data_IF_273823107723
#
_entry.id   IF_273823107723
#
_cell.length_a   1.000
_cell.length_b   1.000
_cell.length_c   1.000
_cell.angle_alpha   90.00
_cell.angle_beta   90.00
_cell.angle_gamma   90.00
#
_symmetry.space_group_name_H-M   'P 1'
#
loop_
_entity.id
_entity.type
_entity.pdbx_description
1 polymer ?
#
# COMPACT_ATOMS: atom_id res chain seq x y z
N UNK A 1 -6.52 9.00 -11.02
CA UNK A 1 -5.34 8.50 -9.84
C UNK A 1 -5.50 9.31 -8.79
N UNK A 2 -6.00 10.99 -8.86
CA UNK A 2 -6.17 11.54 -7.66
C UNK A 2 -7.00 11.13 -6.58
N UNK A 3 -8.15 10.77 -7.37
CA UNK A 3 -9.44 9.71 -6.08
C UNK A 3 -8.44 8.79 -5.59
N UNK A 4 -7.47 7.76 -6.04
CA UNK A 4 -7.18 6.74 -5.05
C UNK A 4 -5.70 7.86 -4.52
N UNK A 5 -5.22 8.52 -4.61
CA UNK A 5 -4.11 9.46 -3.28
C UNK A 5 -5.11 9.88 -2.48
N UNK A 6 -6.44 10.93 -2.97
CA UNK A 6 -7.37 11.17 -1.95
C UNK A 6 -7.63 10.37 -0.83
N UNK A 7 -7.68 8.97 -0.84
CA UNK A 7 -8.33 7.71 -0.34
C UNK A 7 -6.84 7.09 0.13
N UNK A 8 -5.96 7.91 -0.17
CA UNK A 8 -4.54 7.26 1.03
C UNK A 8 -4.67 8.32 1.81
N UNK A 9 -4.61 9.59 1.58
CA UNK A 9 -4.76 10.53 3.05
C UNK A 9 -5.64 10.50 3.73
N UNK A 10 -7.10 10.20 3.19
CA UNK A 10 -8.32 9.44 4.23
C UNK A 10 -7.78 8.37 5.13
N UNK A 11 -7.27 7.48 4.98
CA UNK A 11 -7.18 6.43 5.24
C UNK A 11 -5.91 6.64 6.33
N UNK A 12 -4.36 7.37 6.07
CA UNK A 12 -3.70 7.68 6.76
C UNK A 12 -4.11 8.72 7.86
N UNK A 13 -4.71 9.53 7.54
CA UNK A 13 -5.84 10.26 8.77
C UNK A 13 -6.65 9.71 9.57
N UNK A 14 -7.38 8.43 9.60
CA UNK A 14 -7.91 8.10 10.05
C UNK A 14 -7.28 7.32 10.83
N UNK A 15 -5.87 7.05 10.50
CA UNK A 15 -4.98 5.77 11.20
C UNK A 15 -4.03 6.73 12.01
N UNK A 16 -3.60 7.92 11.91
CA UNK A 16 -2.94 9.37 12.93
C UNK A 16 -4.08 9.91 13.74
N UNK A 17 -5.52 9.52 14.09
CA UNK A 17 -6.54 9.31 14.85
C UNK A 17 -6.13 9.17 15.99
N UNK A 18 -5.93 8.04 16.20
CA UNK A 18 -5.91 6.60 16.77
C UNK A 18 -4.98 7.07 17.82
N UNK A 19 -3.66 7.95 17.59
CA UNK A 19 -2.61 8.50 18.05
C UNK A 19 -2.99 9.39 19.73
N UNK A 20 -4.70 10.22 19.05
CA UNK A 20 -5.45 10.83 20.16
C UNK A 20 -5.66 10.30 21.10
N UNK A 21 -6.57 8.85 20.90
CA UNK A 21 -6.78 7.89 21.20
C UNK A 21 -6.19 7.75 22.60
N UNK A 22 -5.14 7.08 21.78
CA UNK A 22 -3.64 6.48 22.75
C UNK A 22 -3.37 7.64 23.63
N UNK A 23 -3.09 8.97 23.84
CA UNK A 23 -2.69 9.69 24.35
C UNK A 23 -3.57 9.87 25.34
N UNK A 24 -4.72 10.17 25.35
CA UNK A 24 -6.04 10.54 26.18
C UNK A 24 -6.24 9.10 27.21
N UNK A 25 -6.11 7.60 26.80
CA UNK A 25 -5.61 6.81 27.48
C UNK A 25 -5.10 6.51 28.58
N UNK A 26 -3.50 7.15 27.80
CA UNK A 26 -2.23 6.72 28.63
C UNK A 26 -2.49 8.03 29.90
N UNK A 27 -2.95 9.07 29.94
CA UNK A 27 -2.81 10.38 30.22
C UNK A 27 -3.95 10.17 31.20
N UNK A 28 -5.14 9.73 30.83
CA UNK A 28 -6.38 9.79 31.69
C UNK A 28 -7.26 8.99 32.34
N UNK A 29 -6.53 7.53 31.88
CA UNK A 29 -6.95 6.44 32.74
C UNK A 29 -5.85 5.69 33.60
N UNK A 30 -6.09 5.54 34.85
CA UNK A 30 -5.47 5.08 36.05
C UNK A 30 -5.43 3.95 36.02
N UNK A 31 -4.89 3.01 35.57
CA UNK A 31 -4.68 1.63 36.26
C UNK A 31 -3.25 0.99 35.69
N UNK A 32 -3.56 -0.44 35.64
CA UNK A 32 -2.05 -1.32 34.93
C UNK A 32 -2.89 -1.74 34.08
N UNK A 33 -3.15 -0.87 32.69
CA UNK A 33 -3.42 -0.96 31.31
C UNK A 33 -2.74 -0.75 30.29
N UNK A 34 -2.49 -1.35 29.64
CA UNK A 34 -1.70 -1.61 28.22
C UNK A 34 -2.31 -1.24 27.39
N UNK A 35 -1.78 0.11 26.10
CA UNK A 35 -2.67 0.72 25.22
C UNK A 35 -2.24 0.11 24.06
N UNK A 36 -1.17 -0.43 24.34
CA UNK A 36 -0.05 -0.76 22.61
C UNK A 36 -0.47 -1.43 21.35
N UNK A 37 -1.62 -1.64 22.10
CA UNK A 37 -2.43 -2.07 21.04
C UNK A 37 -3.18 -1.45 19.67
N UNK A 38 -3.01 -0.06 20.06
CA UNK A 38 -3.50 1.16 19.55
C UNK A 38 -1.99 1.44 18.66
N UNK A 39 -1.05 1.33 18.84
CA UNK A 39 -0.34 1.77 18.20
C UNK A 39 0.38 0.32 17.30
N UNK A 40 0.33 -1.35 17.89
CA UNK A 40 -0.29 -1.68 16.42
C UNK A 40 -0.77 -1.77 15.34
N UNK A 41 -2.15 -1.83 15.58
CA UNK A 41 -3.17 -1.14 15.14
C UNK A 41 -2.29 0.06 13.84
N UNK A 42 -2.22 0.80 14.31
CA UNK A 42 -1.72 1.97 13.47
C UNK A 42 -0.38 1.72 12.75
N UNK A 43 0.29 0.86 13.43
CA UNK A 43 1.08 -0.04 12.15
C UNK A 43 0.73 -0.80 10.82
N UNK A 44 -0.24 -1.66 11.25
CA UNK A 44 -0.87 -2.47 10.24
C UNK A 44 -1.85 -2.00 9.47
N UNK A 45 -2.29 -0.51 9.92
CA UNK A 45 -3.21 0.28 9.18
C UNK A 45 -2.84 1.28 8.20
N UNK A 46 -1.44 1.83 8.43
CA UNK A 46 -0.74 2.65 7.70
C UNK A 46 -0.01 1.56 6.37
N UNK A 47 0.43 0.48 6.32
CA UNK A 47 0.85 -0.28 5.22
C UNK A 47 -0.42 -0.95 4.65
N UNK A 48 -1.36 -0.80 5.44
CA UNK A 48 -2.77 -1.73 4.48
C UNK A 48 -3.20 -0.20 3.65
N UNK A 49 -2.89 0.97 4.12
CA UNK A 49 -3.62 1.73 3.50
C UNK A 49 -2.47 2.01 2.18
N UNK A 50 -1.06 2.12 2.32
CA UNK A 50 0.22 1.71 1.34
C UNK A 50 -0.47 1.08 0.12
N UNK A 51 -0.72 -0.34 0.75
CA UNK A 51 -0.77 -1.20 -0.15
C UNK A 51 -1.97 -0.62 -1.46
N UNK A 52 -3.28 -0.66 -0.72
CA UNK A 52 -4.72 -0.04 -1.02
C UNK A 52 -4.08 0.93 -1.90
N UNK A 53 -3.50 2.08 -1.85
CA UNK A 53 -3.42 3.21 -2.98
C UNK A 53 -2.54 2.67 -3.99
N UNK A 54 -1.65 1.69 -3.91
CA UNK A 54 -0.70 0.65 -4.97
C UNK A 54 -1.58 0.16 -5.88
N UNK A 55 -2.71 -0.72 -5.33
CA UNK A 55 -4.19 -1.55 -6.06
C UNK A 55 -4.56 -0.19 -6.61
N UNK A 56 -5.32 0.90 -6.53
CA UNK A 56 -6.07 1.73 -6.83
C UNK A 56 -5.43 2.38 -7.78
N UNK A 57 -3.82 2.91 -7.56
CA UNK A 57 -3.06 3.60 -9.00
C UNK A 57 -2.77 2.48 -9.75
N UNK A 58 -2.54 1.39 -9.57
CA UNK A 58 -2.67 0.49 -10.76
C UNK A 58 -3.80 -0.10 -11.44
N UNK A 59 -4.56 -0.20 -10.71
CA UNK A 59 -6.00 -0.85 -11.53
C UNK A 59 -6.62 0.72 -12.69
N UNK A 60 -6.33 1.75 -11.88
CA UNK A 60 -6.40 3.41 -12.32
C UNK A 60 -5.60 3.36 -13.87
N UNK A 61 -4.38 3.49 -13.56
CA UNK A 61 -3.69 2.79 -14.47
C UNK A 61 -3.75 2.03 -15.64
N UNK A 62 -3.87 0.84 -15.43
CA UNK A 62 -4.28 -0.11 -16.62
C UNK A 62 -5.39 0.12 -17.52
N UNK A 63 -6.39 1.06 -16.82
CA UNK A 63 -7.40 1.32 -17.48
C UNK A 63 -7.22 2.55 -18.30
N UNK A 64 -6.79 3.37 -18.26
CA UNK A 64 -5.82 4.13 -18.63
C UNK A 64 -5.06 3.92 -19.97
N UNK A 65 -4.80 3.06 -19.59
CA UNK A 65 -3.55 2.61 -20.81
C UNK A 65 -4.63 1.58 -21.75
N UNK A 66 -5.43 1.04 -20.98
CA UNK A 66 -6.63 1.07 -21.96
C UNK A 66 -7.85 1.02 -23.40
N UNK A 67 -7.87 2.21 -22.04
CA UNK A 67 -8.54 3.56 -23.07
C UNK A 67 -7.91 4.47 -23.79
N UNK A 68 -6.17 4.30 -23.93
CA UNK A 68 -5.63 5.05 -24.77
C UNK A 68 -5.11 6.20 -24.15
N UNK A 69 -5.43 6.56 -22.76
CA UNK A 69 -4.78 7.64 -22.17
C UNK A 69 -3.40 7.40 -22.04
N UNK A 70 -2.86 6.96 -21.46
CA UNK A 70 -1.50 6.36 -21.33
C UNK A 70 -0.96 5.01 -21.97
N UNK A 71 0.14 5.41 -22.55
CA UNK A 71 0.96 4.13 -23.12
C UNK A 71 1.49 2.81 -22.11
N UNK A 72 1.72 2.02 -23.29
CA UNK A 72 1.45 0.60 -22.73
C UNK A 72 3.08 -0.01 -22.23
N UNK A 73 2.76 -0.06 -20.96
CA UNK A 73 4.63 -0.94 -20.73
C UNK A 73 4.29 -2.56 -21.35
N UNK A 74 5.78 -2.85 -20.99
CA UNK A 74 5.98 -4.23 -21.73
C UNK A 74 5.10 -4.95 -20.68
N UNK A 75 4.91 -4.98 -19.24
CA UNK A 75 4.14 -5.68 -18.23
C UNK A 75 2.58 -5.62 -18.32
N UNK A 76 2.06 -4.44 -18.96
CA UNK A 76 0.93 -4.12 -19.38
C UNK A 76 0.43 -5.13 -20.17
N UNK A 77 1.55 -5.12 -21.28
CA UNK A 77 0.97 -6.63 -22.63
C UNK A 77 0.81 -7.95 -22.11
N UNK A 78 1.65 -8.26 -21.23
CA UNK A 78 1.60 -9.77 -20.94
C UNK A 78 0.09 -9.76 -19.68
N UNK A 79 -0.31 -8.89 -19.40
CA UNK A 79 -1.38 -9.01 -18.50
C UNK A 79 -2.41 -10.25 -19.54
N UNK A 80 -3.18 -11.11 -18.64
CA UNK A 80 -3.86 -11.85 -19.39
C UNK A 80 -5.34 -11.99 -19.11
N UNK A 81 -5.97 -12.26 -20.20
CA UNK A 81 -7.81 -12.48 -19.94
C UNK A 81 -7.73 -13.99 -20.87
N UNK A 82 -8.91 -14.56 -20.06
CA UNK A 82 -9.85 -15.76 -20.72
C UNK A 82 -10.67 -15.58 -21.80
N UNK A 83 -10.67 -16.70 -22.36
CA UNK A 83 -11.59 -16.92 -23.74
C UNK A 83 -12.80 -16.64 -22.86
N UNK A 84 -13.18 -16.98 -21.83
CA UNK A 84 -14.72 -16.36 -21.00
C UNK A 84 -15.27 -14.54 -21.19
N UNK A 85 -13.78 -14.17 -21.05
CA UNK A 85 -14.14 -12.94 -20.82
C UNK A 85 -13.99 -12.11 -22.23
N UNK A 86 -13.15 -12.85 -23.34
CA UNK A 86 -13.14 -12.14 -24.67
C UNK A 86 -14.56 -12.27 -25.36
N UNK A 87 -15.43 -13.56 -25.08
CA UNK A 87 -16.61 -14.13 -25.34
C UNK A 87 -17.54 -13.08 -24.86
N UNK A 88 -17.81 -12.87 -23.93
CA UNK A 88 -18.21 -12.01 -22.81
C UNK A 88 -18.05 -10.41 -23.44
N UNK A 89 -17.08 -10.07 -23.86
CA UNK A 89 -17.04 -8.39 -24.05
C UNK A 89 -17.05 -8.23 -25.58
N UNK A 90 -16.78 -9.58 -26.11
CA UNK A 90 -17.21 -9.93 -28.04
C UNK A 90 -19.11 -9.56 -28.15
N UNK A 91 -19.63 -10.17 -27.32
CA UNK A 91 -20.95 -10.18 -27.61
C UNK A 91 -21.93 -8.92 -26.86
N UNK A 92 -21.42 -8.61 -25.80
CA UNK A 92 -21.68 -7.13 -25.44
C UNK A 92 -20.82 -5.74 -25.19
N UNK A 93 -20.38 -5.41 -26.67
CA UNK A 93 -19.03 -4.12 -26.57
C UNK A 93 -19.05 -3.31 -25.17
N UNK A 94 -20.02 -2.94 -25.01
CA UNK A 94 -20.46 -1.70 -24.11
C UNK A 94 -19.73 -1.73 -22.50
N UNK A 95 -19.84 -3.25 -22.58
CA UNK A 95 -19.17 -3.47 -21.00
C UNK A 95 -17.57 -3.68 -20.63
N UNK A 96 -17.04 -3.42 -21.64
CA UNK A 96 -15.37 -4.15 -22.25
C UNK A 96 -14.77 -3.42 -21.15
N UNK A 97 -14.64 -1.93 -21.14
CA UNK A 97 -14.19 -1.03 -19.70
C UNK A 97 -14.39 -1.35 -18.49
N UNK A 98 -15.67 -1.62 -17.74
CA UNK A 98 -15.88 -2.17 -16.49
C UNK A 98 -15.43 -3.46 -16.46
N UNK A 99 -15.54 -4.46 -17.48
CA UNK A 99 -15.56 -5.92 -17.38
C UNK A 99 -13.95 -5.76 -17.05
N UNK A 100 -12.75 -5.21 -17.88
CA UNK A 100 -11.47 -4.73 -17.22
C UNK A 100 -10.97 -4.50 -16.49
N UNK A 101 -11.38 -3.33 -15.79
CA UNK A 101 -11.63 -2.93 -14.54
C UNK A 101 -11.49 -4.20 -13.21
N UNK A 102 -12.38 -5.20 -13.87
CA UNK A 102 -13.30 -6.22 -12.84
C UNK A 102 -11.92 -7.33 -13.07
N UNK A 103 -11.57 -7.46 -14.29
CA UNK A 103 -10.81 -8.36 -14.55
C UNK A 103 -8.66 -8.33 -13.94
N UNK A 104 -8.80 -7.08 -13.22
CA UNK A 104 -7.22 -6.32 -13.31
C UNK A 104 -7.90 -6.52 -11.28
N UNK A 105 -8.78 -6.05 -10.62
CA UNK A 105 -9.46 -6.02 -9.72
C UNK A 105 -9.36 -7.84 -9.06
N UNK A 106 -9.23 -8.67 -9.52
CA UNK A 106 -9.59 -10.38 -9.47
C UNK A 106 -8.08 -10.56 -9.92
N UNK A 107 -7.33 -10.78 -10.48
CA UNK A 107 -6.05 -10.83 -11.07
C UNK A 107 -5.25 -9.66 -9.80
N UNK A 108 -5.50 -9.37 -9.34
CA UNK A 108 -4.44 -8.48 -8.55
C UNK A 108 -4.94 -8.80 -6.80
N UNK A 109 -6.09 -8.71 -6.44
CA UNK A 109 -6.58 -8.75 -5.21
C UNK A 109 -6.41 -9.84 -4.27
N UNK A 110 -5.52 -10.60 -4.62
CA UNK A 110 -5.07 -11.92 -3.85
C UNK A 110 -3.79 -11.22 -3.43
N UNK A 111 -3.11 -10.63 -4.25
CA UNK A 111 -1.87 -9.93 -3.98
C UNK A 111 -1.58 -8.88 -3.13
N UNK A 112 -0.33 -8.94 -2.45
CA UNK A 112 -0.05 -7.71 -1.38
C UNK A 112 0.78 -6.56 -1.97
N UNK A 113 0.92 -5.87 -2.06
CA UNK A 113 1.66 -4.51 -2.76
C UNK A 113 2.30 -3.93 -1.73
N UNK A 114 2.97 -4.33 -0.65
CA UNK A 114 3.67 -3.78 0.42
C UNK A 114 4.90 -3.62 0.39
N UNK A 115 5.91 -4.92 -0.22
CA UNK A 115 7.33 -5.46 -0.21
C UNK A 115 7.78 -4.09 -1.36
N UNK A 116 8.76 -3.58 -1.29
CA UNK A 116 9.69 -2.74 -2.03
C UNK A 116 9.86 -3.65 -3.17
N UNK A 117 10.15 -4.98 -3.57
CA UNK A 117 10.06 -5.53 -5.06
C UNK A 117 8.62 -5.73 -5.40
N UNK A 118 7.63 -6.08 -4.60
CA UNK A 118 6.04 -6.11 -4.89
C UNK A 118 5.32 -5.32 -5.45
N UNK A 119 5.97 -4.23 -4.86
CA UNK A 119 5.10 -2.44 -5.21
C UNK A 119 5.89 -2.18 -6.42
N UNK A 120 7.08 -2.11 -7.04
CA UNK A 120 8.25 -2.31 -8.19
C UNK A 120 7.28 -2.97 -9.08
N UNK A 121 7.63 -4.23 -8.80
CA UNK A 121 6.24 -5.13 -9.54
C UNK A 121 5.44 -5.00 -10.11
N UNK A 122 4.38 -4.36 -9.05
CA UNK A 122 2.64 -3.74 -9.80
C UNK A 122 3.14 -2.36 -10.42
N UNK A 123 3.49 -1.40 -9.93
CA UNK A 123 3.77 -0.64 -10.68
C UNK A 123 4.14 -0.45 -12.11
N UNK A 124 5.10 -1.95 -12.22
CA UNK A 124 5.59 -2.07 -13.67
C UNK A 124 4.28 -2.14 -14.70
N UNK A 125 3.14 -2.21 -14.43
CA UNK A 125 1.90 -2.60 -15.15
C UNK A 125 1.94 -1.26 -15.66
N UNK A 126 1.85 -0.21 -15.23
CA UNK A 126 1.23 1.36 -15.29
C UNK A 126 2.82 2.12 -15.70
N UNK A 127 3.72 1.73 -15.72
CA UNK A 127 4.78 3.04 -15.31
C UNK A 127 6.30 1.97 -15.88
N UNK A 128 7.01 2.66 -17.15
CA UNK A 128 8.04 1.67 -17.35
C UNK A 128 9.89 2.49 -17.32
N UNK A 129 9.84 2.85 -15.99
CA UNK A 129 10.77 3.32 -15.05
C UNK A 129 11.88 1.92 -15.10
N UNK A 130 12.94 2.18 -15.55
CA UNK A 130 13.82 1.12 -14.87
C UNK A 130 14.43 1.32 -13.82
N UNK A 131 14.85 2.63 -13.36
CA UNK A 131 14.96 2.41 -11.60
C UNK A 131 13.79 3.31 -10.67
N UNK A 132 12.59 2.42 -10.49
CA UNK A 132 11.34 2.78 -10.18
C UNK A 132 12.08 4.29 -8.43
N UNK A 133 12.87 2.76 -7.97
CA UNK A 133 13.10 3.16 -7.00
C UNK A 133 13.95 4.10 -6.11
N UNK A 134 15.16 4.65 -7.34
CA UNK A 134 15.50 5.43 -7.35
C UNK A 134 14.75 6.68 -7.27
N UNK A 135 14.14 7.00 -8.37
CA UNK A 135 13.15 8.19 -8.55
C UNK A 135 11.77 8.15 -7.44
N UNK A 136 11.57 7.50 -6.82
CA UNK A 136 10.68 7.39 -5.39
C UNK A 136 11.67 8.02 -4.32
N UNK A 137 12.69 7.32 -4.21
CA UNK A 137 13.54 7.93 -3.05
C UNK A 137 13.75 9.13 -3.45
N UNK A 138 14.53 9.89 -4.86
CA UNK A 138 14.67 11.17 -4.72
C UNK A 138 13.58 11.80 -4.38
N UNK A 139 12.30 11.80 -4.66
CA UNK A 139 11.27 12.57 -4.50
C UNK A 139 11.09 12.52 -2.46
N UNK A 140 11.61 11.62 -1.99
CA UNK A 140 11.70 11.72 -0.34
C UNK A 140 12.90 12.51 -0.29
N UNK A 141 14.14 12.82 -0.85
CA UNK A 141 15.31 13.14 -0.82
C UNK A 141 15.75 12.43 0.11
N UNK A 142 15.95 11.21 -0.34
CA UNK A 142 16.52 10.19 0.13
C UNK A 142 17.46 9.21 -0.31
N UNK A 143 18.22 8.51 0.00
CA UNK A 143 18.74 7.30 -0.16
C UNK A 143 17.62 6.61 -0.93
N UNK A 144 18.39 5.43 -2.24
CA UNK A 144 17.49 4.53 -2.79
C UNK A 144 17.35 3.52 -1.97
N UNK A 145 18.60 2.85 -0.97
CA UNK A 145 18.68 1.70 -0.31
C UNK A 145 18.13 2.16 0.73
N UNK A 146 18.42 2.69 1.66
CA UNK A 146 17.92 3.32 2.99
C UNK A 146 16.30 3.11 3.06
N UNK A 147 15.66 4.15 1.64
CA UNK A 147 13.77 3.72 1.48
C UNK A 147 13.21 2.52 1.02
N UNK A 148 14.11 1.66 0.67
CA UNK A 148 13.62 0.13 0.22
C UNK A 148 13.98 -0.88 1.51
N UNK A 149 15.00 -0.56 2.65
CA UNK A 149 15.38 -1.01 3.74
C UNK A 149 14.53 -0.80 4.49
N UNK A 150 13.57 0.41 5.06
CA UNK A 150 13.24 0.77 5.66
C UNK A 150 11.79 0.29 5.71
N UNK A 151 11.61 0.35 4.23
CA UNK A 151 9.65 -0.20 4.01
C UNK A 151 9.89 -1.46 4.21
N UNK A 152 11.17 -2.44 3.85
CA UNK A 152 11.07 -3.62 3.93
C UNK A 152 11.00 -3.90 5.44
N UNK A 153 11.25 -3.23 6.58
CA UNK A 153 11.49 -3.53 7.75
C UNK A 153 10.43 -3.06 8.43
N UNK A 154 9.50 -2.35 7.76
CA UNK A 154 8.00 -1.77 8.42
C UNK A 154 7.27 -3.27 7.80
N UNK A 155 7.15 -3.85 6.57
CA UNK A 155 6.58 -4.68 6.06
C UNK A 155 6.60 -5.92 6.99
N UNK A 156 8.12 -6.24 7.43
CA UNK A 156 8.22 -7.31 7.98
C UNK A 156 7.38 -7.69 9.50
N UNK A 157 7.79 -6.31 10.00
CA UNK A 157 6.91 -5.86 11.33
C UNK A 157 5.73 -5.79 11.60
N UNK A 158 5.08 -5.44 10.37
CA UNK A 158 3.51 -5.34 10.23
C UNK A 158 3.24 -6.78 10.14
N UNK A 159 3.88 -7.57 9.61
CA UNK A 159 3.75 -9.60 9.41
C UNK A 159 3.49 -9.75 10.62
N UNK A 160 4.62 -9.47 11.60
CA UNK A 160 4.99 -10.20 12.76
C UNK A 160 3.74 -10.00 13.69
N UNK A 161 3.18 -8.05 13.87
CA UNK A 161 1.66 -8.50 14.32
C UNK A 161 0.63 -8.72 14.16
N UNK A 162 0.34 -8.69 12.81
CA UNK A 162 -0.83 -9.01 12.23
C UNK A 162 -1.00 -10.86 11.90
N UNK A 163 0.13 -11.25 11.49
CA UNK A 163 0.07 -12.70 11.50
C UNK A 163 0.61 -13.44 12.30
N UNK A 164 1.53 -13.53 13.05
CA UNK A 164 2.64 -13.62 14.26
C UNK A 164 2.12 -13.42 15.50
N UNK A 165 1.19 -12.64 15.88
CA UNK A 165 0.77 -12.37 17.37
C UNK A 165 1.29 -11.12 17.48
N UNK A 166 2.55 -10.90 17.22
CA UNK A 166 3.48 -10.32 17.88
C UNK A 166 4.14 -10.90 18.69
N UNK A 167 4.27 -12.31 19.35
CA UNK A 167 5.05 -13.10 20.35
C UNK A 167 6.57 -12.71 20.17
N UNK A 168 6.96 -13.07 21.09
CA UNK A 168 8.82 -12.97 21.25
C UNK A 168 9.34 -14.59 21.64
N UNK A 169 8.07 -15.46 22.30
CA UNK A 169 8.50 -16.53 22.70
C UNK A 169 7.42 -17.04 23.44
N UNK A 170 7.64 -18.00 24.08
CA UNK A 170 6.74 -19.20 24.32
C UNK A 170 5.69 -18.47 25.76
N UNK A 171 6.04 -17.62 26.55
CA UNK A 171 5.72 -17.22 27.82
C UNK A 171 4.42 -15.97 27.05
N UNK A 172 4.31 -15.64 26.16
CA UNK A 172 3.32 -14.48 25.47
C UNK A 172 3.84 -13.40 25.91
N UNK A 173 5.64 -13.06 25.60
CA UNK A 173 5.97 -11.71 25.67
C UNK A 173 5.52 -11.03 24.23
N UNK A 174 5.24 -9.84 23.82
CA UNK A 174 5.50 -9.52 22.65
C UNK A 174 6.08 -8.51 22.34
N UNK A 175 6.46 -8.07 21.29
CA UNK A 175 7.71 -7.39 20.75
C UNK A 175 7.39 -5.66 21.51
N UNK A 176 8.59 -4.94 21.96
CA UNK A 176 8.13 -3.35 22.52
C UNK A 176 7.93 -2.78 21.50
N UNK A 177 6.79 -1.73 21.64
CA UNK A 177 6.06 -0.94 20.28
C UNK A 177 6.18 0.63 21.18
N UNK A 178 6.61 1.34 20.67
CA UNK A 178 6.62 3.07 21.49
C UNK A 178 6.21 3.73 20.49
N UNK A 179 5.42 4.84 20.75
CA UNK A 179 4.44 6.00 20.49
C UNK A 179 5.63 7.24 19.40
N UNK A 180 6.78 7.07 19.73
CA UNK A 180 7.69 7.60 18.69
C UNK A 180 8.06 6.56 17.63
N UNK A 181 8.44 5.64 17.69
CA UNK A 181 8.96 4.41 16.88
C UNK A 181 7.26 4.43 15.35
N UNK A 182 6.17 4.34 16.03
CA UNK A 182 4.81 4.04 15.45
C UNK A 182 4.61 5.68 14.71
N UNK A 183 5.24 7.17 15.23
CA UNK A 183 4.72 8.09 14.30
C UNK A 183 5.86 8.49 13.16
N UNK A 184 7.49 7.99 13.28
CA UNK A 184 7.93 7.46 12.51
C UNK A 184 7.58 6.57 11.20
N UNK A 185 7.10 5.53 11.39
CA UNK A 185 6.69 4.73 10.78
C UNK A 185 5.44 5.38 9.62
N UNK A 186 4.11 5.78 10.34
CA UNK A 186 3.15 6.73 9.98
C UNK A 186 4.07 7.74 8.74
N UNK A 187 4.22 8.85 9.27
CA UNK A 187 5.50 10.12 8.80
C UNK A 187 6.00 9.06 7.44
N UNK A 188 6.97 7.76 7.60
CA UNK A 188 7.97 7.36 6.74
C UNK A 188 6.73 6.87 5.60
N UNK A 189 5.44 6.16 5.75
CA UNK A 189 4.69 5.43 5.01
C UNK A 189 3.88 6.52 4.04
N UNK A 190 3.44 7.85 4.98
CA UNK A 190 2.53 8.83 4.19
C UNK A 190 3.81 9.63 2.78
N UNK A 191 5.51 9.65 3.30
CA UNK A 191 5.91 10.51 2.82
C UNK A 191 6.11 9.47 1.48
N UNK A 192 6.47 8.11 1.37
CA UNK A 192 6.38 7.26 0.42
C UNK A 192 5.62 6.68 -0.23
N UNK A 193 4.01 6.89 0.17
CA UNK A 193 2.79 6.68 -1.08
C UNK A 193 2.51 8.13 -1.54
N UNK A 194 2.59 9.04 -1.03
CA UNK A 194 2.98 10.38 -1.88
C UNK A 194 3.85 10.70 -2.77
N UNK A 195 5.22 10.30 -2.33
CA UNK A 195 6.16 10.14 -3.98
C UNK A 195 6.01 9.18 -4.89
N UNK A 196 4.98 7.60 -4.47
CA UNK A 196 4.63 6.38 -5.39
C UNK A 196 3.51 7.14 -6.29
N UNK A 197 2.86 8.30 -5.90
CA UNK A 197 1.92 8.95 -6.58
C UNK A 197 2.54 9.74 -7.60
N UNK A 198 3.29 10.54 -6.56
CA UNK A 198 4.07 11.93 -7.83
C UNK A 198 4.61 11.43 -8.88
N UNK A 199 5.25 10.05 -8.80
CA UNK A 199 6.34 9.46 -9.53
C UNK A 199 5.05 9.15 -11.16
N UNK A 200 3.64 8.34 -10.97
CA UNK A 200 3.05 8.00 -11.06
C UNK A 200 1.32 8.60 -12.06
N UNK A 201 1.38 9.75 -11.14
CA UNK A 201 -0.29 10.06 -11.21
C UNK A 201 -0.25 10.54 -13.05
#
# INVERSE_FOLDING_TARGET
MNRAYRKFELLMSDTKNISSIYDYLQKCVKGPLNYDDLLRLQWVQSVSALDKLVHDLVRVGMVHIFTGRRSSTVKYRNFQVDMNWYELVASTPYIIIPEFEKKVIKQHGYLAFEDPDKISDALSNIWDANDKWKLIADRMYEDKNTVRITLKNIVTRRNQIAHEGDYIDDFGNRQVIEKIDTDVVLNFIDKVGTAIYECVR
#
